data_IF_675501987861
#
_entry.id   IF_675501987861
#
_cell.length_a   1.000
_cell.length_b   1.000
_cell.length_c   1.000
_cell.angle_alpha   90.00
_cell.angle_beta   90.00
_cell.angle_gamma   90.00
#
_symmetry.space_group_name_H-M   'P 1'
#
loop_
_entity.id
_entity.type
_entity.pdbx_description
1 polymer ?
#
# COMPACT_ATOMS: atom_id res chain seq x y z
N UNK A 1 14.07 4.54 -4.31
CA UNK A 1 14.92 6.07 -3.65
C UNK A 1 14.18 6.98 -3.30
N UNK A 2 14.40 8.17 -2.13
CA UNK A 2 13.79 8.80 -1.16
C UNK A 2 14.10 10.17 -1.55
N UNK A 3 13.07 10.87 -1.71
CA UNK A 3 13.44 12.49 -2.02
C UNK A 3 12.60 13.13 -0.79
N UNK A 4 13.91 13.91 -0.34
CA UNK A 4 13.90 15.14 0.35
C UNK A 4 13.73 16.42 -0.47
N UNK A 5 12.62 17.22 -0.07
CA UNK A 5 12.28 18.42 -0.50
C UNK A 5 12.37 19.86 0.67
N UNK A 6 13.57 19.98 1.37
CA UNK A 6 14.04 20.95 2.24
C UNK A 6 14.92 22.05 2.01
N UNK A 7 14.64 23.18 2.37
CA UNK A 7 15.37 24.52 1.29
C UNK A 7 16.73 24.75 2.61
N UNK A 8 16.35 24.64 3.81
CA UNK A 8 17.56 24.66 4.61
C UNK A 8 18.28 23.54 4.18
N UNK A 9 19.52 24.10 3.64
CA UNK A 9 20.96 23.07 3.67
C UNK A 9 21.30 22.22 4.99
N UNK A 10 21.34 22.71 5.64
CA UNK A 10 21.79 21.80 7.01
C UNK A 10 20.44 20.94 7.21
N UNK A 11 19.40 20.82 6.93
CA UNK A 11 18.43 19.86 7.93
C UNK A 11 18.45 18.84 6.68
N UNK A 12 18.28 19.24 5.30
CA UNK A 12 18.50 18.48 4.27
C UNK A 12 19.61 17.82 3.79
N UNK A 13 21.16 18.13 4.48
CA UNK A 13 21.79 17.12 4.48
C UNK A 13 21.87 15.95 5.13
N UNK A 14 21.13 16.45 6.53
CA UNK A 14 20.93 15.54 7.76
C UNK A 14 20.20 14.70 7.35
N UNK A 15 18.94 14.94 6.51
CA UNK A 15 17.67 13.76 6.56
C UNK A 15 18.31 13.17 5.12
N UNK A 16 19.07 13.64 4.75
CA UNK A 16 19.61 12.51 3.21
C UNK A 16 20.54 11.84 4.19
N UNK A 17 21.52 12.24 4.81
CA UNK A 17 22.52 11.36 5.47
C UNK A 17 22.02 10.22 6.44
N UNK A 18 21.07 10.75 7.09
CA UNK A 18 20.40 9.77 8.18
C UNK A 18 19.56 8.68 7.50
N UNK A 19 18.94 8.99 6.18
CA UNK A 19 18.53 7.89 5.36
C UNK A 19 19.60 7.23 4.74
N UNK A 20 20.36 7.44 3.95
CA UNK A 20 21.50 6.55 3.71
C UNK A 20 22.12 5.89 4.06
N UNK A 21 22.25 6.29 6.12
CA UNK A 21 22.96 5.69 6.62
C UNK A 21 21.84 4.17 7.05
N UNK A 22 21.13 4.16 7.13
CA UNK A 22 20.10 3.10 6.93
C UNK A 22 19.47 2.18 6.16
N UNK A 23 20.33 2.61 5.34
CA UNK A 23 20.05 1.27 3.60
C UNK A 23 19.19 2.18 3.03
N UNK A 24 19.02 2.87 2.89
CA UNK A 24 17.90 3.78 1.82
C UNK A 24 18.87 4.46 0.80
N UNK A 25 18.59 5.09 -0.42
CA UNK A 25 19.24 5.82 -1.23
C UNK A 25 18.26 6.94 -1.49
N UNK A 26 18.54 7.95 -0.76
CA UNK A 26 18.25 9.46 -0.43
C UNK A 26 19.13 10.29 -1.71
N UNK A 27 18.14 11.66 -2.16
CA UNK A 27 18.23 12.53 -2.42
C UNK A 27 18.10 14.10 -1.54
N UNK A 28 18.34 15.21 -1.90
CA UNK A 28 17.69 16.42 -1.51
C UNK A 28 17.31 17.32 -2.69
N UNK A 29 16.27 18.24 -2.68
CA UNK A 29 16.15 19.00 -3.03
C UNK A 29 15.58 20.24 -2.53
N UNK A 30 16.37 21.71 -2.59
CA UNK A 30 15.74 22.93 -2.36
C UNK A 30 15.00 23.80 -2.37
N UNK A 31 13.99 23.71 -3.77
CA UNK A 31 12.81 23.72 -3.72
C UNK A 31 11.73 23.04 -4.83
N UNK A 32 10.72 23.82 -4.98
CA UNK A 32 9.59 22.55 -5.97
C UNK A 32 10.14 23.02 -7.33
N UNK A 33 10.97 23.86 -8.17
CA UNK A 33 11.22 23.73 -9.07
C UNK A 33 12.03 22.71 -9.69
N UNK A 34 13.07 22.57 -8.60
CA UNK A 34 13.93 21.69 -8.67
C UNK A 34 13.47 19.98 -8.74
N UNK A 35 12.52 19.98 -8.10
CA UNK A 35 12.34 18.51 -7.41
C UNK A 35 10.76 18.38 -8.77
N UNK A 36 9.96 19.33 -9.24
CA UNK A 36 9.56 18.76 -10.40
C UNK A 36 10.22 18.04 -11.68
N UNK A 37 11.53 19.36 -11.80
CA UNK A 37 12.25 18.73 -12.97
C UNK A 37 12.77 17.78 -12.86
N UNK A 38 13.06 17.08 -11.91
CA UNK A 38 13.65 15.88 -11.47
C UNK A 38 12.74 15.16 -11.50
N UNK A 39 11.33 15.08 -11.16
CA UNK A 39 10.42 14.07 -11.40
C UNK A 39 10.07 13.91 -12.75
N UNK A 40 10.20 14.73 -13.89
CA UNK A 40 9.58 14.53 -15.09
C UNK A 40 10.86 13.47 -15.74
N UNK A 41 11.72 12.75 -15.17
CA UNK A 41 12.87 11.68 -15.16
C UNK A 41 13.25 10.86 -14.42
N UNK A 42 12.91 10.75 -13.16
CA UNK A 42 12.91 9.73 -12.12
C UNK A 42 11.79 10.25 -11.65
N UNK A 43 11.07 8.74 -11.09
CA UNK A 43 10.11 8.77 -9.76
C UNK A 43 10.83 8.06 -8.97
N UNK A 44 10.57 8.77 -7.41
CA UNK A 44 10.80 8.36 -6.07
C UNK A 44 9.89 7.09 -5.56
N UNK A 45 10.41 6.62 -4.79
CA UNK A 45 9.32 5.84 -3.85
C UNK A 45 8.77 6.39 -2.63
N UNK A 46 9.32 7.50 -2.23
CA UNK A 46 8.75 8.41 -1.36
C UNK A 46 9.19 10.27 -1.48
N UNK A 47 8.46 10.71 -1.07
CA UNK A 47 8.85 12.08 -0.87
C UNK A 47 8.33 12.16 0.76
N UNK A 48 9.73 13.12 1.30
CA UNK A 48 9.59 13.57 2.64
C UNK A 48 9.62 15.23 1.93
N UNK A 49 8.55 16.27 2.52
CA UNK A 49 8.12 17.64 1.90
C UNK A 49 8.04 18.32 2.85
N UNK A 50 8.81 19.00 3.10
CA UNK A 50 8.64 20.80 4.02
C UNK A 50 7.94 21.08 3.19
N UNK A 51 6.81 21.56 4.52
CA UNK A 51 5.93 22.38 4.18
C UNK A 51 5.95 23.87 3.98
N UNK A 52 6.50 24.43 5.05
CA UNK A 52 7.40 25.52 4.66
C UNK A 52 8.53 26.06 3.36
N UNK A 53 8.45 26.03 2.55
CA UNK A 53 9.14 25.81 1.18
C UNK A 53 9.29 27.81 0.55
N UNK A 54 10.25 27.87 0.22
CA UNK A 54 10.44 29.29 -0.34
C UNK A 54 9.32 29.16 -1.80
N UNK A 55 8.95 30.14 -2.01
CA UNK A 55 8.60 30.40 -3.45
C UNK A 55 7.34 29.60 -3.51
N UNK A 56 6.93 28.34 -3.62
CA UNK A 56 5.90 27.25 -3.56
C UNK A 56 5.75 26.62 -2.41
N UNK A 57 4.79 26.72 -1.28
CA UNK A 57 4.69 26.12 -0.59
C UNK A 57 3.84 24.26 -0.59
N UNK A 58 4.69 23.62 0.48
CA UNK A 58 5.06 22.17 0.27
C UNK A 58 3.37 21.66 -0.14
N UNK A 59 2.23 22.22 0.71
CA UNK A 59 0.75 21.86 0.66
C UNK A 59 0.62 21.92 -0.56
N UNK A 60 1.23 23.23 -1.53
CA UNK A 60 0.79 23.14 -3.08
C UNK A 60 1.43 22.11 -4.40
N UNK A 61 2.63 22.20 -3.94
CA UNK A 61 3.34 20.99 -4.14
C UNK A 61 2.70 19.39 -4.02
N UNK A 62 2.11 19.36 -2.95
CA UNK A 62 1.16 18.09 -2.48
C UNK A 62 0.05 17.94 -3.65
N UNK A 63 -0.70 18.90 -3.34
CA UNK A 63 -1.42 19.19 -4.43
C UNK A 63 -1.24 18.74 -5.59
N UNK A 64 -0.45 19.50 -6.30
CA UNK A 64 0.08 18.72 -7.83
C UNK A 64 0.68 18.09 -8.15
N UNK A 65 1.30 17.14 -6.91
CA UNK A 65 1.47 15.86 -7.15
C UNK A 65 0.04 14.88 -6.94
N UNK A 66 -0.76 15.12 -5.85
CA UNK A 66 -1.57 14.45 -5.91
C UNK A 66 -2.95 14.47 -7.10
N UNK A 67 -2.74 15.43 -7.22
CA UNK A 67 -4.36 15.70 -9.00
C UNK A 67 -3.53 15.32 -10.02
N UNK A 68 -2.12 14.86 -10.02
CA UNK A 68 -1.38 14.05 -11.10
C UNK A 68 -1.07 12.82 -11.39
N UNK A 69 -2.06 12.27 -13.01
CA UNK A 69 -2.11 10.86 -12.70
C UNK A 69 -0.83 10.03 -12.52
N UNK A 70 0.20 10.81 -13.14
CA UNK A 70 1.36 10.46 -13.00
C UNK A 70 2.57 10.20 -11.71
N UNK A 71 2.22 10.57 -10.48
CA UNK A 71 2.36 10.87 -9.68
C UNK A 71 1.91 11.04 -8.54
N UNK A 72 0.29 10.90 -8.23
CA UNK A 72 -0.61 10.58 -7.30
C UNK A 72 -0.34 9.60 -6.53
N UNK A 73 0.16 8.56 -6.88
CA UNK A 73 0.80 7.19 -6.06
C UNK A 73 1.98 7.05 -5.31
N UNK A 74 2.54 8.20 -5.37
CA UNK A 74 3.90 8.54 -4.62
C UNK A 74 3.36 8.63 -3.42
N UNK A 75 4.22 8.19 -2.67
CA UNK A 75 3.96 8.18 -1.22
C UNK A 75 4.47 9.57 -0.56
N UNK A 76 3.79 10.57 0.16
CA UNK A 76 4.50 11.62 0.37
C UNK A 76 4.23 11.91 2.22
N UNK A 77 5.56 11.84 3.32
CA UNK A 77 5.40 12.62 4.25
C UNK A 77 5.25 13.56 4.24
N UNK A 78 4.29 14.90 5.21
CA UNK A 78 4.84 16.27 5.20
C UNK A 78 5.60 16.81 6.33
N UNK A 79 6.68 17.88 6.35
CA UNK A 79 7.29 18.26 7.32
C UNK A 79 6.95 19.40 7.89
N UNK A 80 6.22 19.67 9.23
CA UNK A 80 5.59 21.11 9.90
C UNK A 80 5.87 21.41 10.45
N UNK A 81 5.80 22.92 11.27
CA UNK A 81 6.17 23.39 12.51
C UNK A 81 5.35 22.50 13.04
N UNK A 82 5.75 22.79 14.51
CA UNK A 82 5.09 22.65 16.06
C UNK A 82 3.75 23.72 16.25
N UNK A 83 2.74 23.61 15.73
CA UNK A 83 1.27 24.04 16.01
C UNK A 83 0.19 24.28 14.53
N UNK A 84 0.92 23.62 13.75
CA UNK A 84 -0.10 23.59 12.61
C UNK A 84 -0.90 22.20 12.74
N UNK A 85 -1.61 22.45 13.66
CA UNK A 85 -2.84 21.61 13.13
C UNK A 85 -3.72 21.52 12.54
N UNK A 86 -4.58 22.71 11.88
CA UNK A 86 -4.73 23.27 10.68
C UNK A 86 -4.17 22.51 9.69
N UNK A 87 -2.96 22.54 9.40
CA UNK A 87 -1.79 21.66 8.62
C UNK A 87 -2.03 20.39 8.19
N UNK A 88 -1.77 19.64 9.25
CA UNK A 88 -1.97 18.36 9.56
C UNK A 88 -3.10 17.63 8.77
N UNK A 89 -4.28 18.19 9.35
CA UNK A 89 -5.62 17.81 8.64
C UNK A 89 -5.93 17.61 7.53
N UNK A 90 -5.29 19.27 6.79
CA UNK A 90 -6.02 19.85 5.72
C UNK A 90 -4.72 19.03 4.74
N UNK A 91 -3.48 18.69 4.75
CA UNK A 91 -2.34 18.08 4.43
C UNK A 91 -2.58 16.01 4.31
N UNK A 92 -3.38 15.77 5.30
CA UNK A 92 -3.95 14.34 5.26
C UNK A 92 -5.03 14.12 4.54
N UNK A 93 -6.01 15.64 4.55
CA UNK A 93 -7.39 15.67 3.51
C UNK A 93 -6.92 15.32 2.44
N UNK A 94 -5.93 16.30 1.89
CA UNK A 94 -5.22 16.53 0.36
C UNK A 94 -4.18 15.07 0.11
N UNK A 95 -3.98 13.64 0.73
CA UNK A 95 -3.77 13.01 0.45
C UNK A 95 -2.34 12.71 0.56
N UNK A 96 -1.89 13.37 1.55
CA UNK A 96 -0.15 13.16 2.50
C UNK A 96 -0.63 11.47 3.14
N UNK A 97 0.84 10.67 3.33
CA UNK A 97 0.82 9.31 3.60
C UNK A 97 0.89 9.54 5.14
N UNK A 98 1.64 10.32 5.67
CA UNK A 98 2.09 10.86 7.26
C UNK A 98 2.57 11.92 7.16
N UNK A 99 2.83 12.80 8.53
CA UNK A 99 3.51 13.75 9.00
C UNK A 99 4.16 13.80 10.25
N UNK A 100 5.32 14.82 9.96
CA UNK A 100 6.45 14.62 10.79
C UNK A 100 6.22 16.28 11.52
N UNK A 101 6.35 16.47 12.62
CA UNK A 101 6.21 17.87 13.61
C UNK A 101 7.68 17.86 13.76
N UNK A 102 8.35 19.27 13.15
CA UNK A 102 9.72 19.74 13.24
C UNK A 102 9.60 20.48 14.77
N UNK A 103 10.47 20.46 15.77
CA UNK A 103 12.13 19.77 15.63
C UNK A 103 11.68 18.07 15.83
N UNK A 104 12.12 17.51 14.61
CA UNK A 104 11.44 15.89 14.93
C UNK A 104 13.09 15.01 14.93
N UNK A 105 13.62 13.87 15.96
CA UNK A 105 14.47 13.20 15.80
C UNK A 105 14.85 12.62 14.38
N UNK A 106 16.05 11.84 14.04
CA UNK A 106 16.17 11.77 12.78
C UNK A 106 15.41 10.26 12.98
N UNK A 107 15.97 9.44 13.90
CA UNK A 107 15.16 7.74 14.13
C UNK A 107 13.56 8.06 14.26
N UNK A 108 13.18 8.76 14.66
CA UNK A 108 11.30 9.10 14.05
C UNK A 108 11.53 9.01 12.76
N UNK A 109 11.91 9.79 11.87
CA UNK A 109 11.62 10.30 10.36
C UNK A 109 12.15 8.89 9.97
N UNK A 110 13.09 8.28 9.85
CA UNK A 110 13.48 6.71 9.61
C UNK A 110 11.98 6.11 9.63
N UNK A 111 11.45 6.03 11.00
CA UNK A 111 10.95 4.82 11.47
C UNK A 111 9.52 5.29 10.52
N UNK A 112 8.85 6.43 10.65
CA UNK A 112 8.03 7.00 9.69
C UNK A 112 8.17 6.36 8.17
N UNK A 113 9.28 6.68 7.78
CA UNK A 113 9.71 6.40 6.37
C UNK A 113 9.29 5.06 5.92
N UNK A 114 9.95 4.15 7.09
CA UNK A 114 9.84 2.93 6.76
C UNK A 114 8.46 2.16 7.17
N UNK A 115 7.94 2.58 7.97
CA UNK A 115 6.09 2.52 8.23
C UNK A 115 4.97 2.90 6.93
N UNK A 116 5.54 3.89 6.53
CA UNK A 116 5.06 4.76 4.87
C UNK A 116 5.54 3.56 4.13
N UNK A 117 6.66 3.67 3.96
CA UNK A 117 7.32 2.72 2.75
C UNK A 117 6.59 0.87 3.09
N UNK A 118 6.32 0.55 4.26
CA UNK A 118 5.48 -1.02 4.15
C UNK A 118 4.16 -0.58 3.87
N UNK A 119 3.44 0.20 3.96
CA UNK A 119 2.37 0.30 3.54
C UNK A 119 2.12 0.63 2.57
N UNK A 120 2.93 1.49 1.54
CA UNK A 120 2.55 2.09 0.15
C UNK A 120 3.53 1.19 -0.74
N UNK A 121 4.58 0.51 -0.28
CA UNK A 121 4.84 -0.37 -0.96
C UNK A 121 3.72 -1.55 -1.34
N UNK A 122 3.21 -1.42 -2.67
CA UNK A 122 2.46 -2.48 -2.91
C UNK A 122 3.46 -3.73 -2.56
N UNK A 123 2.80 -4.55 -1.95
CA UNK A 123 2.98 -5.61 -1.33
C UNK A 123 3.44 -6.22 -2.96
N UNK A 124 4.45 -6.57 -3.05
CA UNK A 124 4.67 -7.54 -4.09
C UNK A 124 3.97 -8.55 -4.23
N UNK A 125 2.22 -8.53 -4.32
CA UNK A 125 1.84 -9.29 -4.90
C UNK A 125 2.40 -9.27 -6.46
N UNK A 126 3.44 -10.16 -6.45
CA UNK A 126 3.12 -10.81 -7.81
C UNK A 126 1.94 -10.61 -8.55
N UNK A 127 2.00 -10.00 -9.70
CA UNK A 127 0.36 -9.95 -10.12
C UNK A 127 -0.14 -11.09 -10.23
N UNK A 128 0.75 -12.20 -10.09
CA UNK A 128 0.47 -13.35 -10.28
C UNK A 128 0.94 -14.24 -8.46
N UNK A 129 -0.08 -14.88 -8.15
CA UNK A 129 -0.07 -15.27 -6.59
C UNK A 129 0.32 -16.98 -7.19
N UNK A 130 1.35 -17.71 -7.01
CA UNK A 130 1.29 -19.30 -6.99
C UNK A 130 1.22 -20.02 -5.58
N UNK A 131 0.90 -21.01 -5.73
CA UNK A 131 0.89 -22.10 -5.18
C UNK A 131 0.72 -23.47 -5.56
N UNK A 132 1.66 -24.03 -5.34
CA UNK A 132 1.81 -25.39 -6.37
C UNK A 132 1.06 -25.17 -8.18
N UNK A 133 0.42 -25.71 -8.18
CA UNK A 133 -0.02 -25.54 -10.02
C UNK A 133 -0.99 -24.62 -10.33
N UNK A 134 -1.41 -24.14 -8.81
CA UNK A 134 -2.31 -23.24 -8.72
C UNK A 134 -1.55 -21.34 -9.35
N UNK A 135 -2.19 -20.82 -10.06
CA UNK A 135 -1.77 -19.63 -10.48
C UNK A 135 -2.65 -18.83 -10.62
N UNK A 136 -2.74 -17.81 -9.63
CA UNK A 136 -3.87 -16.42 -9.64
C UNK A 136 -3.23 -15.42 -10.18
N UNK A 137 -3.87 -14.62 -11.64
CA UNK A 137 -3.37 -13.92 -12.38
C UNK A 137 -3.88 -12.79 -11.86
N UNK A 138 -3.46 -11.09 -11.23
CA UNK A 138 -4.52 -10.24 -10.52
C UNK A 138 -4.50 -9.44 -11.77
N UNK A 139 -3.51 -8.81 -13.13
CA UNK A 139 -3.64 -8.38 -13.94
C UNK A 139 -5.05 -8.74 -15.17
N UNK A 140 -4.75 -9.74 -15.50
CA UNK A 140 -5.64 -10.59 -16.29
C UNK A 140 -6.68 -10.93 -15.85
N UNK A 141 -7.26 -10.74 -14.50
CA UNK A 141 -7.94 -11.55 -13.81
C UNK A 141 -8.01 -12.80 -14.27
N UNK A 142 -7.44 -13.55 -13.92
CA UNK A 142 -7.46 -15.15 -14.68
C UNK A 142 -6.57 -15.98 -13.67
N UNK A 143 -7.40 -17.39 -13.56
CA UNK A 143 -6.93 -17.93 -12.89
C UNK A 143 -6.59 -19.46 -13.63
N UNK A 144 -5.59 -20.73 -13.11
CA UNK A 144 -5.42 -21.23 -13.77
C UNK A 144 -4.43 -22.49 -13.31
N UNK A 145 -5.40 -23.52 -13.18
CA UNK A 145 -4.72 -25.02 -12.03
C UNK A 145 -4.26 -25.99 -12.95
N UNK A 146 -2.77 -26.29 -12.67
CA UNK A 146 -2.11 -27.41 -13.98
C UNK A 146 -2.32 -26.72 -14.99
N UNK A 147 -2.20 -25.33 -15.64
CA UNK A 147 -1.53 -24.63 -16.47
C UNK A 147 -3.37 -24.85 -17.60
N UNK A 148 -4.25 -25.11 -16.89
CA UNK A 148 -5.81 -25.45 -17.23
C UNK A 148 -6.53 -24.07 -16.74
N UNK A 149 -7.02 -23.06 -17.43
CA UNK A 149 -8.19 -21.97 -17.15
C UNK A 149 -9.03 -22.29 -16.72
N UNK A 150 -9.27 -22.10 -15.15
CA UNK A 150 -10.69 -22.21 -14.46
C UNK A 150 -11.51 -20.90 -14.32
N UNK A 151 -12.98 -20.94 -14.18
CA UNK A 151 -13.67 -20.20 -14.35
C UNK A 151 -14.49 -19.71 -13.00
N UNK A 152 -13.73 -18.75 -12.61
CA UNK A 152 -14.52 -17.88 -11.76
C UNK A 152 -15.48 -17.03 -11.81
N UNK A 153 -16.04 -16.61 -11.33
CA UNK A 153 -16.95 -15.27 -10.95
C UNK A 153 -16.73 -14.15 -10.13
N UNK A 154 -16.68 -12.73 -10.34
CA UNK A 154 -15.84 -11.88 -9.71
C UNK A 154 -15.73 -12.07 -8.68
N UNK A 155 -17.08 -12.23 -7.54
CA UNK A 155 -16.67 -12.62 -6.06
C UNK A 155 -15.86 -13.58 -5.65
N UNK A 156 -15.62 -14.61 -6.93
CA UNK A 156 -14.91 -15.91 -5.92
C UNK A 156 -13.71 -15.64 -6.29
N UNK A 157 -13.31 -15.14 -7.57
CA UNK A 157 -11.39 -14.25 -7.84
C UNK A 157 -11.23 -13.72 -7.35
N UNK A 158 -12.20 -12.61 -6.39
CA UNK A 158 -11.70 -11.28 -5.27
C UNK A 158 -11.56 -12.46 -3.90
N UNK A 159 -12.32 -13.36 -3.75
CA UNK A 159 -12.12 -14.14 -2.11
C UNK A 159 -10.97 -14.83 -2.36
N UNK A 160 -10.11 -15.67 -3.89
CA UNK A 160 -9.85 -16.48 -3.56
C UNK A 160 -8.19 -15.50 -3.45
N UNK A 161 -8.08 -14.87 -4.30
CA UNK A 161 -7.09 -13.32 -4.37
C UNK A 161 -6.89 -13.02 -3.00
N UNK A 162 -7.94 -12.28 -2.12
CA UNK A 162 -7.81 -11.89 -1.00
C UNK A 162 -6.84 -12.90 -0.04
N UNK A 163 -7.30 -14.39 -0.06
CA UNK A 163 -7.09 -14.83 1.01
C UNK A 163 -5.84 -15.53 0.78
N UNK A 164 -5.32 -15.42 -0.54
CA UNK A 164 -4.04 -15.99 -0.98
C UNK A 164 -3.24 -15.11 -0.78
N UNK A 165 -3.56 -13.64 -0.81
CA UNK A 165 -2.30 -12.82 -0.68
C UNK A 165 -2.43 -12.71 1.05
N UNK A 166 -3.11 -13.09 2.05
CA UNK A 166 -2.95 -12.98 3.03
C UNK A 166 -2.74 -14.58 3.53
N UNK A 167 -1.88 -15.25 3.32
CA UNK A 167 -2.09 -16.94 3.77
C UNK A 167 -1.70 -16.99 5.31
N UNK A 168 -2.19 -17.74 5.61
CA UNK A 168 -1.76 -17.98 7.29
C UNK A 168 -2.90 -16.86 8.25
N UNK A 169 -3.55 -15.91 7.57
CA UNK A 169 -4.08 -15.05 8.25
C UNK A 169 -5.71 -15.81 8.09
N UNK A 170 -6.67 -15.19 9.27
CA UNK A 170 -7.79 -15.59 9.32
C UNK A 170 -8.62 -14.67 8.77
N UNK A 171 -9.58 -14.52 8.01
CA UNK A 171 -10.77 -13.68 7.87
C UNK A 171 -12.28 -13.76 8.47
N UNK A 172 -12.70 -13.12 9.46
CA UNK A 172 -14.21 -13.27 9.94
C UNK A 172 -14.91 -13.30 8.08
N UNK A 173 -16.05 -13.78 8.70
CA UNK A 173 -17.27 -13.55 7.69
C UNK A 173 -17.37 -11.80 7.24
N UNK A 174 -17.75 -11.49 8.35
CA UNK A 174 -18.09 -9.73 8.04
C UNK A 174 -17.16 -9.00 7.35
N UNK A 175 -15.81 -9.03 8.05
CA UNK A 175 -14.47 -8.60 7.51
C UNK A 175 -14.64 -9.23 5.98
N UNK A 176 -14.40 -10.25 5.06
CA UNK A 176 -14.77 -10.99 4.55
C UNK A 176 -16.00 -10.46 3.00
N UNK A 177 -17.04 -10.18 4.29
CA UNK A 177 -18.61 -9.57 3.39
C UNK A 177 -17.95 -7.76 3.20
N UNK A 178 -17.66 -7.33 3.64
CA UNK A 178 -17.26 -6.14 3.71
C UNK A 178 -16.15 -5.28 2.75
N UNK A 179 -15.02 -6.04 2.90
CA UNK A 179 -13.88 -6.04 1.57
C UNK A 179 -14.53 -6.30 0.22
N UNK A 180 -15.31 -7.31 -0.17
CA UNK A 180 -15.76 -7.91 -1.05
C UNK A 180 -16.88 -7.62 -1.89
N UNK A 181 -17.98 -7.09 -0.87
CA UNK A 181 -19.64 -6.13 -1.42
C UNK A 181 -19.52 -5.02 -0.71
N UNK A 182 -18.54 -4.25 0.00
CA UNK A 182 -19.03 -3.49 0.81
C UNK A 182 -19.75 -3.28 1.62
N UNK A 183 -19.17 -2.23 2.40
CA UNK A 183 -20.08 -1.95 3.77
C UNK A 183 -21.33 -1.50 3.92
N UNK A 184 -21.88 -0.98 2.67
CA UNK A 184 -23.41 -0.29 2.30
C UNK A 184 -24.41 -1.89 1.43
N UNK A 185 -23.83 -2.90 1.90
CA UNK A 185 -24.56 -3.80 1.14
C UNK A 185 -25.38 -4.83 2.29
N UNK A 186 -27.06 -4.54 2.46
CA UNK A 186 -27.30 -4.87 3.50
C UNK A 186 -27.63 -6.65 3.17
N UNK A 187 -26.40 -7.47 3.05
CA UNK A 187 -26.79 -9.01 2.85
C UNK A 187 -26.55 -9.64 4.11
N UNK A 188 -27.04 -11.08 4.21
CA UNK A 188 -26.64 -11.99 5.01
C UNK A 188 -24.70 -12.42 4.75
N UNK A 189 -24.62 -12.88 5.67
CA UNK A 189 -22.79 -13.61 5.44
C UNK A 189 -22.82 -14.90 5.67
N UNK A 190 -24.19 -15.40 5.38
CA UNK A 190 -24.50 -16.44 4.59
C UNK A 190 -23.82 -16.44 2.95
N UNK A 191 -23.81 -15.65 2.70
CA UNK A 191 -23.07 -15.10 1.21
C UNK A 191 -21.50 -15.72 1.00
N UNK A 192 -21.30 -15.03 1.92
CA UNK A 192 -19.59 -15.62 2.10
C UNK A 192 -19.51 -17.31 2.03
N UNK A 193 -20.08 -17.82 2.83
CA UNK A 193 -20.49 -19.29 2.84
C UNK A 193 -20.51 -19.75 1.86
N UNK A 194 -21.67 -19.22 0.92
CA UNK A 194 -21.91 -20.32 -0.73
C UNK A 194 -20.91 -20.20 -1.83
N UNK A 195 -20.45 -19.19 -1.29
CA UNK A 195 -18.90 -18.40 -2.38
C UNK A 195 -17.68 -19.15 -2.14
N UNK A 196 -17.52 -19.33 -0.70
CA UNK A 196 -16.52 -20.75 -0.43
C UNK A 196 -16.77 -21.87 -0.72
N UNK A 197 -17.56 -22.21 -0.36
CA UNK A 197 -18.33 -23.70 -0.92
C UNK A 197 -18.17 -23.58 -2.42
N UNK A 198 -18.54 -22.85 -3.67
CA UNK A 198 -18.56 -22.85 -4.98
C UNK A 198 -16.69 -22.95 -5.19
N UNK A 199 -16.09 -21.95 -4.23
CA UNK A 199 -14.87 -21.18 -4.69
C UNK A 199 -14.08 -22.92 -4.68
N UNK A 200 -14.42 -23.87 -3.61
CA UNK A 200 -13.40 -25.11 -3.39
C UNK A 200 -13.85 -26.04 -4.04
N UNK A 201 -15.16 -26.20 -4.43
CA UNK A 201 -15.56 -27.02 -5.69
C UNK A 201 -14.67 -26.93 -6.84
N UNK A 202 -14.58 -25.23 -7.78
CA UNK A 202 -13.94 -25.36 -8.33
C UNK A 202 -11.94 -25.20 -8.44
N UNK A 203 -11.92 -25.68 -7.37
CA UNK A 203 -10.11 -25.56 -6.96
C UNK A 203 -10.17 -26.75 -7.08
N UNK A 204 -10.92 -27.95 -6.81
CA UNK A 204 -10.45 -29.05 -6.29
C UNK A 204 -9.95 -29.43 -5.33
N UNK A 205 -8.87 -30.16 -5.24
CA UNK A 205 -8.07 -31.01 -4.16
C UNK A 205 -7.56 -29.15 -3.53
N UNK A 206 -6.90 -28.19 -4.39
CA UNK A 206 -6.42 -26.72 -3.86
C UNK A 206 -7.61 -26.16 -2.70
N UNK A 207 -9.01 -26.23 -3.37
CA UNK A 207 -10.23 -26.28 -2.38
C UNK A 207 -9.64 -26.52 -1.03
N UNK A 208 -8.91 -27.14 -0.51
CA UNK A 208 -8.79 -28.19 0.61
C UNK A 208 -7.72 -26.91 1.59
N UNK A 209 -7.05 -26.11 1.01
CA UNK A 209 -6.27 -25.31 1.33
C UNK A 209 -7.22 -23.63 1.72
N UNK A 210 -8.88 -23.65 1.77
CA UNK A 210 -9.43 -22.65 2.44
C UNK A 210 -9.96 -23.34 3.61
N UNK A 211 -9.39 -22.99 4.87
CA UNK A 211 -9.80 -23.79 5.93
C UNK A 211 -10.95 -23.48 6.97
N UNK A 212 -11.99 -23.55 6.96
CA UNK A 212 -12.71 -23.09 8.19
C UNK A 212 -12.58 -22.84 9.48
N UNK A 213 -12.32 -22.06 10.02
CA UNK A 213 -11.79 -21.89 11.62
C UNK A 213 -13.24 -21.81 11.82
N UNK A 214 -13.59 -22.88 13.04
CA UNK A 214 -15.39 -22.65 13.84
C UNK A 214 -15.20 -21.16 13.97
N UNK A 215 -16.19 -21.59 14.15
CA UNK A 215 -16.95 -19.55 15.01
C UNK A 215 -16.30 -18.59 14.81
N UNK A 216 -15.19 -18.25 13.77
CA UNK A 216 -14.40 -17.06 13.04
C UNK A 216 -14.75 -16.85 12.16
N UNK A 217 -14.26 -17.63 10.88
CA UNK A 217 -14.40 -17.68 9.59
C UNK A 217 -13.37 -18.50 8.90
N UNK A 218 -12.45 -17.84 7.63
CA UNK A 218 -11.86 -18.60 6.70
C UNK A 218 -10.42 -18.15 6.57
N UNK A 219 -9.15 -19.22 6.55
CA UNK A 219 -7.87 -18.60 6.05
C UNK A 219 -7.58 -19.40 4.53
N UNK A 220 -6.50 -19.59 4.27
CA UNK A 220 -6.04 -20.11 3.02
C UNK A 220 -4.39 -20.95 3.87
N UNK A 221 -4.67 -21.29 4.02
CA UNK A 221 -3.24 -22.39 4.65
C UNK A 221 -2.44 -22.78 3.35
N UNK A 222 -1.24 -22.20 3.17
CA UNK A 222 -0.44 -22.67 2.50
C UNK A 222 0.68 -23.47 3.28
N UNK A 223 0.54 -25.07 2.94
CA UNK A 223 1.70 -25.60 3.36
C UNK A 223 3.18 -25.43 2.80
N UNK A 224 3.78 -24.73 3.26
CA UNK A 224 5.35 -24.73 2.82
C UNK A 224 6.23 -26.12 2.74
N UNK A 225 6.15 -26.60 1.99
CA UNK A 225 6.99 -28.11 1.99
C UNK A 225 8.25 -27.62 2.08
N UNK A 226 8.89 -27.38 3.01
CA UNK A 226 10.34 -27.63 2.96
C UNK A 226 11.64 -28.60 2.47
#
# INVERSE_FOLDING_TARGET
>A
MIWCVEDDASIRDIEVYALNSTGYQAKGFEDGASFFEALKKEKPELVLLDVMLPETDGIEILKRMKASFEYCDIPVIMATAKGAEYDKVQSLDLGADDYLVKPFGMMEMVSRVKAVLRRCKPQTLSHVLQVGELCVNSDEHTVTLNGERITLTFKEFELLKLLLSHSGMVFTRDQLYSQIWGSDFCGETRTVAMHIRTLRQKLGEYGDLIETVRNVGYRMEVKNDQ
#
